data_IF_408072361136
#
_entry.id   IF_408072361136
#
_cell.length_a   1.000
_cell.length_b   1.000
_cell.length_c   1.000
_cell.angle_alpha   90.00
_cell.angle_beta   90.00
_cell.angle_gamma   90.00
#
_symmetry.space_group_name_H-M   'P 1'
#
loop_
_entity.id
_entity.type
_entity.pdbx_description
1 polymer ?
#
# COMPACT_ATOMS: atom_id res chain seq x y z
N UNK A 1 -52.81 -13.71 -35.66
CA UNK A 1 -51.77 -13.30 -35.89
C UNK A 1 -51.59 -11.73 -35.38
N UNK A 2 -50.59 -11.43 -34.96
CA UNK A 2 -49.46 -11.79 -34.08
C UNK A 2 -49.51 -11.02 -33.11
N UNK A 3 -48.14 -11.70 -31.95
CA UNK A 3 -47.67 -11.46 -30.72
C UNK A 3 -46.53 -10.38 -31.34
N UNK A 4 -46.35 -9.25 -30.23
CA UNK A 4 -45.38 -8.17 -30.12
C UNK A 4 -44.99 -8.58 -28.59
N UNK A 5 -43.98 -9.27 -28.52
CA UNK A 5 -42.70 -9.45 -27.46
C UNK A 5 -41.62 -8.30 -28.28
N UNK A 6 -41.50 -7.37 -27.33
CA UNK A 6 -39.76 -7.90 -26.62
C UNK A 6 -39.74 -6.54 -25.91
N UNK A 7 -39.23 -6.34 -24.71
CA UNK A 7 -38.46 -5.53 -23.72
C UNK A 7 -37.37 -5.35 -24.70
N UNK A 8 -37.18 -4.00 -24.45
CA UNK A 8 -35.88 -3.69 -25.32
C UNK A 8 -34.87 -3.20 -23.12
N UNK A 9 -34.56 -4.07 -22.68
CA UNK A 9 -33.24 -4.53 -22.14
C UNK A 9 -32.31 -3.07 -22.42
N UNK A 10 -32.59 -2.19 -21.41
CA UNK A 10 -31.37 -1.26 -21.26
C UNK A 10 -30.47 -1.91 -20.71
N UNK A 11 -29.79 -2.22 -21.48
CA UNK A 11 -28.09 -2.92 -20.85
C UNK A 11 -27.53 -2.09 -20.03
N UNK A 12 -27.22 -1.82 -18.87
CA UNK A 12 -25.98 -1.44 -18.43
C UNK A 12 -24.95 -0.91 -18.51
N UNK A 13 -24.46 0.48 -18.81
CA UNK A 13 -23.57 1.40 -18.63
C UNK A 13 -22.03 0.35 -19.46
N UNK A 14 -21.87 0.64 -20.80
CA UNK A 14 -20.35 0.93 -21.14
C UNK A 14 -19.37 1.74 -20.72
N UNK A 15 -18.55 1.54 -19.83
CA UNK A 15 -17.95 2.11 -19.33
C UNK A 15 -16.57 2.22 -20.15
N UNK A 16 -16.57 3.60 -20.48
CA UNK A 16 -15.08 3.63 -20.78
C UNK A 16 -13.85 3.83 -20.10
N UNK A 17 -13.23 2.86 -20.57
CA UNK A 17 -11.56 2.69 -19.92
C UNK A 17 -11.06 3.59 -19.70
N UNK A 18 -10.62 5.33 -20.19
CA UNK A 18 -10.01 6.65 -20.14
C UNK A 18 -10.59 7.25 -19.31
N UNK A 19 -11.58 7.05 -18.41
CA UNK A 19 -12.54 7.59 -17.44
C UNK A 19 -12.09 7.33 -16.05
N UNK A 20 -10.91 8.32 -15.77
CA UNK A 20 -10.91 8.45 -14.20
C UNK A 20 -11.97 8.68 -13.52
N UNK A 21 -12.49 7.57 -12.98
CA UNK A 21 -13.57 7.80 -11.90
C UNK A 21 -13.30 8.49 -10.48
N UNK A 22 -13.74 9.63 -9.74
CA UNK A 22 -13.32 10.20 -8.72
C UNK A 22 -14.34 10.33 -7.92
N UNK A 23 -14.58 9.70 -6.79
CA UNK A 23 -15.30 9.89 -6.28
C UNK A 23 -15.10 10.93 -4.73
N UNK A 24 -15.99 11.32 -3.83
CA UNK A 24 -15.67 12.21 -3.05
C UNK A 24 -14.92 11.41 -1.59
N UNK A 25 -14.31 12.13 -0.85
CA UNK A 25 -13.50 11.66 -0.09
C UNK A 25 -14.25 11.64 1.36
N UNK A 26 -15.48 12.50 1.50
CA UNK A 26 -16.68 12.12 1.92
C UNK A 26 -17.46 10.83 2.25
N UNK A 27 -17.76 10.28 0.88
CA UNK A 27 -17.96 8.69 0.51
C UNK A 27 -17.76 7.86 1.18
N UNK A 28 -16.57 8.13 1.79
CA UNK A 28 -16.29 6.75 2.47
C UNK A 28 -15.55 7.14 3.73
N UNK A 29 -16.09 6.46 4.75
CA UNK A 29 -15.72 6.89 6.18
C UNK A 29 -14.71 5.66 6.69
N UNK A 30 -13.59 5.89 6.80
CA UNK A 30 -12.81 4.84 7.55
C UNK A 30 -12.59 5.33 8.97
N UNK A 31 -13.29 6.42 9.44
CA UNK A 31 -13.08 6.58 11.40
C UNK A 31 -13.55 5.26 11.79
N UNK A 32 -13.28 4.53 12.85
CA UNK A 32 -13.75 3.85 13.90
C UNK A 32 -13.63 4.47 14.90
N UNK A 33 -14.23 3.37 15.89
CA UNK A 33 -14.67 4.26 17.72
C UNK A 33 -13.62 4.47 18.50
N UNK A 34 -12.65 3.74 18.07
CA UNK A 34 -11.45 3.21 19.04
C UNK A 34 -9.69 4.68 18.14
N UNK A 35 -10.70 5.15 17.22
CA UNK A 35 -9.55 6.45 16.59
C UNK A 35 -9.28 7.75 17.66
N UNK A 36 -8.58 8.04 17.87
CA UNK A 36 -7.99 9.02 18.85
C UNK A 36 -7.87 10.40 18.25
N UNK A 37 -8.41 10.51 17.10
CA UNK A 37 -8.16 12.11 16.48
C UNK A 37 -9.29 11.84 15.86
N UNK A 38 -9.71 13.23 15.43
CA UNK A 38 -11.35 13.41 14.77
C UNK A 38 -11.40 13.05 13.13
N UNK A 39 -9.71 13.09 12.54
CA UNK A 39 -9.28 12.95 11.55
C UNK A 39 -8.43 11.91 10.93
N UNK A 40 -8.69 10.79 10.22
CA UNK A 40 -7.91 9.93 9.48
C UNK A 40 -6.92 10.54 8.29
N UNK A 41 -5.70 10.44 8.33
CA UNK A 41 -4.64 10.80 7.28
C UNK A 41 -4.20 9.83 6.85
N UNK A 42 -4.52 9.09 5.46
CA UNK A 42 -4.08 7.74 4.94
C UNK A 42 -3.31 8.23 3.99
N UNK A 43 -2.12 7.79 4.21
CA UNK A 43 -0.69 7.91 4.13
C UNK A 43 0.07 6.65 2.69
N UNK A 44 -0.73 5.52 3.13
CA UNK A 44 -0.30 4.55 1.80
C UNK A 44 -1.74 4.04 1.66
N UNK A 45 -1.56 3.20 0.87
CA UNK A 45 -2.50 2.41 0.34
C UNK A 45 -2.06 0.92 -0.23
N UNK A 46 -2.97 -0.01 -0.50
CA UNK A 46 -2.85 -1.35 -1.08
C UNK A 46 -3.99 -2.11 -1.79
N UNK A 47 -4.44 -2.52 -2.36
CA UNK A 47 -5.12 -3.57 -2.50
C UNK A 47 -4.91 -5.15 -2.62
N UNK A 48 -5.79 -5.49 -2.18
CA UNK A 48 -5.14 -7.58 -1.86
C UNK A 48 -6.03 -7.45 -3.28
N UNK A 49 -5.70 -9.15 -3.74
CA UNK A 49 -6.48 -9.69 -4.63
C UNK A 49 -7.61 -10.07 -4.55
N UNK A 50 -7.88 -10.27 -3.26
CA UNK A 50 -9.49 -10.53 -2.94
C UNK A 50 -10.18 -9.52 -3.26
N UNK A 51 -9.75 -8.32 -3.17
CA UNK A 51 -10.22 -7.04 -3.71
C UNK A 51 -10.54 -5.93 -2.41
N UNK A 52 -10.03 -6.15 -1.08
CA UNK A 52 -10.26 -5.28 -0.08
C UNK A 52 -9.12 -4.55 -0.39
N UNK A 53 -9.23 -2.96 0.51
CA UNK A 53 -8.23 -2.02 0.21
C UNK A 53 -7.99 -2.41 1.95
N UNK A 54 -6.03 -2.08 2.03
CA UNK A 54 -5.60 -1.56 2.98
C UNK A 54 -5.05 -0.25 3.15
N UNK A 55 -5.20 0.60 3.98
CA UNK A 55 -4.63 1.83 3.91
C UNK A 55 -4.16 2.03 5.54
N UNK A 56 -3.06 2.92 5.32
CA UNK A 56 -1.97 3.27 6.50
C UNK A 56 -2.67 4.33 6.89
N UNK A 57 -3.12 4.50 8.03
CA UNK A 57 -3.79 5.79 8.87
C UNK A 57 -2.77 5.96 9.85
N UNK A 58 -1.93 7.41 9.58
CA UNK A 58 -0.50 7.98 9.60
C UNK A 58 -0.87 8.58 10.82
N UNK A 59 -2.21 9.21 11.26
CA UNK A 59 -2.14 9.76 12.43
C UNK A 59 -2.61 9.24 13.85
N UNK A 60 -3.76 8.27 12.89
CA UNK A 60 -4.67 7.39 14.30
C UNK A 60 -3.52 6.36 14.76
N UNK A 61 -2.10 6.12 13.94
CA UNK A 61 -1.08 5.41 14.38
C UNK A 61 -1.73 3.20 13.84
N UNK A 62 -2.79 3.43 12.97
CA UNK A 62 -3.61 2.16 12.75
C UNK A 62 -3.05 1.89 11.40
N UNK A 63 -3.69 0.64 11.15
CA UNK A 63 -3.74 -0.23 9.77
C UNK A 63 -5.15 -0.26 9.50
N UNK A 64 -5.73 0.14 8.81
CA UNK A 64 -7.12 -0.69 8.42
C UNK A 64 -7.60 -1.07 7.39
N UNK A 65 -8.48 -2.44 7.41
CA UNK A 65 -8.86 -3.17 5.95
C UNK A 65 -10.34 -2.95 5.85
N UNK A 66 -10.09 -1.99 4.33
CA UNK A 66 -11.60 -2.05 3.81
C UNK A 66 -12.21 -2.70 3.17
N UNK A 67 -13.62 -2.81 3.22
CA UNK A 67 -13.89 -4.23 2.23
C UNK A 67 -14.34 -3.84 1.04
N UNK A 68 -14.73 -4.68 0.08
CA UNK A 68 -15.25 -4.54 -1.46
C UNK A 68 -15.96 -2.40 -1.16
N UNK A 69 -17.13 -2.64 -0.32
CA UNK A 69 -17.74 -1.39 -0.56
C UNK A 69 -17.01 -0.13 0.37
N UNK A 70 -15.91 -0.19 0.91
CA UNK A 70 -14.85 0.59 1.34
C UNK A 70 -15.71 0.99 3.14
N UNK A 71 -15.85 0.18 3.84
CA UNK A 71 -16.40 -0.13 4.68
C UNK A 71 -14.99 -0.76 5.85
N UNK A 72 -14.66 -0.82 6.96
CA UNK A 72 -14.05 -0.66 7.46
C UNK A 72 -13.98 -2.27 8.38
N UNK A 73 -13.64 -3.41 7.69
CA UNK A 73 -13.49 -4.58 8.15
C UNK A 73 -12.38 -5.34 9.08
N UNK A 74 -11.67 -4.65 9.55
CA UNK A 74 -10.61 -4.97 10.62
C UNK A 74 -9.65 -3.61 10.81
N UNK A 75 -8.86 -3.69 11.92
CA UNK A 75 -8.01 -2.53 11.89
C UNK A 75 -6.92 -3.52 13.10
N UNK A 76 -5.73 -2.47 12.83
CA UNK A 76 -4.63 -3.20 13.80
C UNK A 76 -4.11 -1.78 13.97
N UNK A 77 -3.60 -1.63 15.78
CA UNK A 77 -3.10 -0.39 15.97
C UNK A 77 -1.29 -0.64 15.94
N UNK A 78 -0.27 -0.11 15.13
CA UNK A 78 1.04 -0.41 15.28
C UNK A 78 1.57 0.63 15.82
N UNK A 79 1.21 1.18 16.91
CA UNK A 79 2.58 1.76 17.55
C UNK A 79 2.91 3.12 17.13
N UNK A 80 3.55 3.08 15.56
CA UNK A 80 3.97 4.23 15.12
C UNK A 80 3.37 4.74 14.36
N UNK A 81 3.56 5.87 13.36
CA UNK A 81 3.05 6.41 11.99
C UNK A 81 3.73 5.62 11.06
N UNK A 82 2.43 4.95 10.52
CA UNK A 82 2.49 4.29 9.29
C UNK A 82 2.62 5.14 8.27
N UNK A 83 3.51 4.98 7.04
CA UNK A 83 3.76 6.11 5.90
C UNK A 83 3.09 5.54 4.83
N UNK A 84 3.65 4.20 4.61
CA UNK A 84 3.26 3.70 3.18
C UNK A 84 2.89 2.31 3.38
N UNK A 85 2.38 1.30 2.52
CA UNK A 85 1.72 -0.09 2.47
C UNK A 85 1.93 -0.72 1.06
N UNK A 86 2.64 -1.82 1.22
CA UNK A 86 2.19 -2.66 0.49
C UNK A 86 1.96 -4.13 0.75
N UNK A 87 1.47 -4.87 -0.60
CA UNK A 87 1.02 -6.76 -0.85
C UNK A 87 2.85 -7.14 -0.67
N UNK A 88 3.37 -8.06 -0.01
CA UNK A 88 4.41 -8.82 -0.17
C UNK A 88 4.45 -10.47 -0.17
N UNK A 89 3.07 -11.07 -0.14
CA UNK A 89 2.45 -12.06 -0.42
C UNK A 89 1.19 -11.95 -0.73
N UNK A 90 1.14 -13.19 -1.56
CA UNK A 90 -0.64 -12.47 -2.81
C UNK A 90 -1.34 -12.90 -1.97
N UNK A 91 -1.55 -13.13 -0.65
CA UNK A 91 -2.92 -13.33 -0.03
C UNK A 91 -2.70 -13.59 1.61
N UNK A 92 -1.56 -12.96 1.93
CA UNK A 92 -1.34 -13.53 3.74
C UNK A 92 -0.69 -12.11 4.24
N UNK A 93 0.15 -11.44 3.31
CA UNK A 93 0.86 -10.40 4.13
C UNK A 93 0.90 -8.76 3.75
N UNK A 94 1.24 -7.80 4.02
CA UNK A 94 1.25 -6.64 3.84
C UNK A 94 2.64 -6.47 4.80
N UNK A 95 3.68 -5.66 4.12
CA UNK A 95 4.83 -4.75 5.05
C UNK A 95 4.36 -3.18 4.77
N UNK A 96 4.49 -2.62 6.11
CA UNK A 96 4.62 -1.05 6.57
C UNK A 96 5.72 -0.67 6.44
N UNK A 97 5.78 0.70 5.55
CA UNK A 97 6.92 1.98 6.14
C UNK A 97 6.35 2.52 7.48
N UNK A 98 7.28 2.85 8.48
CA UNK A 98 6.48 4.29 9.52
C UNK A 98 7.23 5.35 9.65
N UNK A 99 8.44 5.91 8.53
CA UNK A 99 9.28 6.69 8.82
C UNK A 99 10.37 6.76 9.37
N UNK A 100 10.61 5.62 9.89
CA UNK A 100 11.90 5.36 10.88
C UNK A 100 12.73 4.38 10.40
N UNK A 101 13.73 4.13 10.59
CA UNK A 101 14.75 3.24 9.92
C UNK A 101 13.86 1.67 10.13
N UNK A 102 13.04 1.46 10.01
CA UNK A 102 12.46 -0.05 9.87
C UNK A 102 11.33 -0.35 8.88
N UNK A 103 11.10 -1.55 8.70
CA UNK A 103 9.71 -1.89 8.15
C UNK A 103 9.09 -2.83 9.16
N UNK A 104 7.93 -3.05 9.44
CA UNK A 104 7.14 -4.02 9.65
C UNK A 104 6.26 -5.12 8.40
N UNK A 105 5.79 -6.25 9.03
CA UNK A 105 4.97 -6.86 8.62
C UNK A 105 3.57 -7.07 9.58
N UNK A 106 2.52 -7.35 8.84
CA UNK A 106 1.15 -7.63 9.11
C UNK A 106 0.74 -8.64 8.62
N UNK A 107 0.40 -9.77 9.48
CA UNK A 107 -0.16 -11.14 8.56
C UNK A 107 -1.70 -10.72 8.82
N UNK A 108 -2.39 -11.18 7.64
CA UNK A 108 -3.96 -11.76 7.12
C UNK A 108 -4.39 -12.70 7.63
N UNK A 109 -5.13 -13.35 8.66
CA UNK A 109 -5.35 -14.36 9.02
C UNK A 109 -7.07 -14.49 9.13
N UNK A 110 -7.49 -15.28 8.81
CA UNK A 110 -9.36 -14.95 8.67
C UNK A 110 -10.08 -13.44 8.00
N UNK A 111 -9.49 -13.08 6.71
CA UNK A 111 -9.68 -11.64 6.56
C UNK A 111 -9.51 -10.56 7.38
N UNK A 112 -8.70 -10.88 8.90
CA UNK A 112 -8.46 -9.86 9.47
C UNK A 112 -7.06 -9.40 9.76
N UNK A 113 -6.49 -8.26 10.01
CA UNK A 113 -5.34 -8.01 9.89
C UNK A 113 -4.55 -8.46 11.58
N UNK A 114 -3.69 -9.17 11.69
CA UNK A 114 -3.22 -9.92 12.88
C UNK A 114 -1.45 -9.80 13.04
N UNK A 115 -1.08 -9.97 14.21
CA UNK A 115 0.48 -10.42 14.20
C UNK A 115 1.66 -9.24 13.62
N UNK A 116 1.65 -8.15 14.01
CA UNK A 116 2.79 -6.80 14.07
C UNK A 116 4.32 -7.54 14.45
N UNK A 117 4.95 -7.32 13.69
CA UNK A 117 6.01 -7.33 14.09
C UNK A 117 7.33 -6.73 12.86
N UNK A 118 8.29 -6.16 13.50
CA UNK A 118 9.40 -5.81 13.37
C UNK A 118 10.18 -6.73 12.21
N UNK A 119 10.75 -6.78 11.40
CA UNK A 119 11.55 -7.75 10.54
C UNK A 119 13.06 -7.20 9.84
N UNK A 120 12.81 -5.71 9.62
CA UNK A 120 14.19 -5.50 9.12
C UNK A 120 14.53 -4.17 10.09
N UNK A 121 15.64 -3.90 10.25
CA UNK A 121 16.43 -2.33 10.61
C UNK A 121 16.96 -2.06 9.75
N UNK A 122 17.11 -0.37 9.15
CA UNK A 122 17.81 0.04 8.06
C UNK A 122 18.47 0.76 9.02
N UNK A 123 19.81 1.47 8.03
CA UNK A 123 20.78 2.73 8.31
C UNK A 123 19.75 4.10 7.63
N UNK A 124 18.75 4.05 7.13
CA UNK A 124 17.99 5.34 6.54
C UNK A 124 16.96 4.93 7.25
N UNK A 125 16.24 5.85 6.30
CA UNK A 125 14.30 6.28 6.90
C UNK A 125 14.17 5.35 5.88
N UNK A 126 12.67 4.55 6.26
CA UNK A 126 11.54 4.10 5.20
C UNK A 126 10.89 4.97 4.61
N UNK A 127 10.27 5.47 3.60
CA UNK A 127 8.92 6.60 3.50
C UNK A 127 8.24 5.69 3.10
N UNK A 128 8.54 5.70 1.28
CA UNK A 128 7.92 4.79 0.30
C UNK A 128 8.18 3.09 0.33
N UNK A 129 7.09 2.40 0.15
CA UNK A 129 7.80 0.82 0.08
C UNK A 129 6.68 0.08 -0.96
N UNK A 130 7.76 -0.70 -1.16
CA UNK A 130 7.10 -1.56 -2.66
C UNK A 130 8.01 -2.93 -2.54
N UNK A 131 7.02 -4.05 -3.35
CA UNK A 131 7.61 -5.38 -3.71
C UNK A 131 7.26 -6.17 -4.79
N UNK A 132 8.52 -6.47 -5.34
CA UNK A 132 8.21 -6.48 -6.97
C UNK A 132 9.52 -7.88 -6.83
N UNK A 133 9.04 -8.93 -7.44
CA UNK A 133 9.76 -10.39 -7.42
C UNK A 133 10.01 -10.75 -6.80
N UNK A 134 10.19 -11.24 -4.81
CA UNK A 134 11.42 -11.37 -3.87
C UNK A 134 11.57 -9.76 -3.67
N UNK A 135 11.71 -8.85 -4.01
CA UNK A 135 12.61 -8.39 -3.84
C UNK A 135 11.69 -6.92 -2.97
N UNK A 136 12.38 -6.29 -2.10
CA UNK A 136 11.38 -4.85 -1.36
C UNK A 136 12.30 -3.87 -1.34
N UNK A 137 11.51 -2.93 -2.16
CA UNK A 137 11.93 -1.37 -2.67
C UNK A 137 11.46 -0.56 -1.73
N UNK A 138 12.99 0.13 -0.88
CA UNK A 138 12.41 1.22 -0.19
C UNK A 138 12.69 3.04 -0.64
N UNK A 139 12.16 3.82 -0.72
CA UNK A 139 12.06 5.35 -0.39
C UNK A 139 12.80 5.37 0.07
N UNK A 140 13.70 6.40 0.35
CA UNK A 140 14.19 7.23 1.50
C UNK A 140 14.31 8.59 1.53
N UNK A 141 14.38 9.79 1.86
CA UNK A 141 14.46 11.23 1.33
C UNK A 141 15.75 11.49 0.21
N UNK A 142 16.64 10.56 0.10
CA UNK A 142 17.74 10.94 -0.37
C UNK A 142 18.05 9.53 -1.21
N UNK A 143 17.90 8.26 -1.32
CA UNK A 143 18.24 7.05 -2.13
C UNK A 143 16.96 5.91 -2.00
N UNK A 144 17.03 5.22 -3.24
CA UNK A 144 16.22 4.36 -3.45
C UNK A 144 16.96 2.61 -2.90
N UNK A 145 16.61 2.44 -1.78
CA UNK A 145 17.35 0.78 -1.62
C UNK A 145 16.27 -0.11 -2.06
N UNK A 146 17.04 -1.07 -2.29
CA UNK A 146 16.64 -2.87 -2.98
C UNK A 146 17.09 -3.72 -1.58
N UNK A 147 16.10 -4.41 -1.04
CA UNK A 147 16.57 -5.56 -0.58
C UNK A 147 16.30 -7.30 -0.99
N UNK A 148 17.02 -7.96 -0.65
CA UNK A 148 16.51 -8.86 -0.76
C UNK A 148 15.88 -9.96 0.44
N UNK A 149 14.98 -10.93 0.38
CA UNK A 149 14.80 -11.72 1.46
C UNK A 149 15.77 -13.11 1.35
N UNK A 150 16.10 -13.56 2.04
CA UNK A 150 17.35 -14.66 2.28
C UNK A 150 16.52 -15.47 3.74
N UNK A 151 16.61 -16.60 3.02
CA UNK A 151 16.20 -17.39 4.48
C UNK A 151 17.59 -17.85 5.17
N UNK A 152 17.82 -17.74 6.02
CA UNK A 152 19.04 -18.28 6.95
C UNK A 152 18.66 -19.56 7.53
N UNK A 153 19.62 -20.24 7.88
CA UNK A 153 19.56 -21.56 8.38
C UNK A 153 18.61 -22.34 9.61
N UNK A 154 18.71 -20.77 10.52
CA UNK A 154 17.57 -20.96 11.62
C UNK A 154 16.37 -20.47 11.30
N UNK A 155 16.32 -20.71 10.12
CA UNK A 155 14.34 -20.49 9.82
C UNK A 155 13.61 -19.22 10.47
N UNK A 156 14.28 -17.93 10.65
CA UNK A 156 14.29 -16.24 10.75
C UNK A 156 14.55 -16.11 9.18
N UNK A 157 13.32 -15.36 8.89
CA UNK A 157 13.16 -14.48 7.45
C UNK A 157 13.91 -13.24 8.08
N UNK A 158 15.57 -12.81 6.93
CA UNK A 158 16.37 -12.05 7.12
C UNK A 158 16.32 -11.23 5.93
N UNK A 159 16.39 -9.90 5.66
CA UNK A 159 16.65 -9.10 4.86
C UNK A 159 17.43 -8.43 4.32
N UNK A 160 18.45 -8.52 3.54
CA UNK A 160 20.13 -7.71 2.99
C UNK A 160 19.76 -7.15 2.26
N UNK A 161 20.01 -5.92 2.51
CA UNK A 161 20.73 -4.66 1.65
C UNK A 161 21.42 -5.38 0.89
N UNK A 162 20.03 -5.25 -0.83
CA UNK A 162 21.62 -5.35 -2.10
C UNK A 162 22.28 -4.72 -2.62
N UNK A 163 21.46 -3.70 -2.73
CA UNK A 163 22.10 -2.50 -3.08
C UNK A 163 21.04 -1.11 -3.42
N UNK A 164 21.83 -0.38 -3.32
CA UNK A 164 21.44 1.64 -3.63
C UNK A 164 21.70 1.92 -4.77
N UNK A 165 20.42 1.64 -5.82
CA UNK A 165 19.58 1.92 -6.80
C UNK A 165 20.01 3.38 -7.41
N UNK A 166 19.67 4.21 -6.70
CA UNK A 166 19.55 6.19 -6.43
C UNK A 166 20.23 6.21 -5.43
N UNK A 167 20.61 7.36 -5.33
CA UNK A 167 21.04 8.34 -4.72
C UNK A 167 21.52 10.39 -5.43
N UNK A 168 20.60 10.79 -4.40
CA UNK A 168 20.56 12.07 -4.89
C UNK A 168 21.45 13.12 -3.57
N UNK A 169 22.50 13.51 -3.79
CA UNK A 169 23.35 13.86 -2.92
C UNK A 169 23.13 15.84 -3.04
N UNK A 170 22.21 16.59 -3.69
CA UNK A 170 21.46 16.97 -3.28
C UNK A 170 20.10 17.72 -3.87
N UNK A 171 19.49 18.01 -3.12
CA UNK A 171 17.71 18.41 -3.66
C UNK A 171 16.22 17.52 -3.23
N UNK A 172 16.66 16.11 -2.69
CA UNK A 172 15.89 15.23 -2.19
C UNK A 172 14.96 14.54 -3.62
N UNK A 173 14.17 13.27 -3.11
CA UNK A 173 13.96 12.16 -4.26
C UNK A 173 12.86 12.96 -4.84
N UNK A 174 11.87 13.41 -4.60
CA UNK A 174 10.63 13.78 -4.52
C UNK A 174 10.13 13.72 -6.22
N UNK A 175 10.81 14.29 -6.85
CA UNK A 175 10.62 14.55 -8.10
C UNK A 175 11.42 13.15 -9.06
N UNK A 176 11.98 12.56 -8.86
CA UNK A 176 13.16 12.34 -10.03
C UNK A 176 13.20 11.02 -10.33
N UNK A 177 12.52 9.61 -9.61
CA UNK A 177 12.88 8.34 -9.39
C UNK A 177 11.91 7.81 -10.87
N UNK A 178 10.96 8.87 -11.23
CA UNK A 178 10.06 8.32 -11.99
C UNK A 178 10.37 7.54 -13.53
N UNK A 179 11.42 6.86 -14.11
CA UNK A 179 11.73 7.02 -15.07
C UNK A 179 12.87 5.57 -15.56
N UNK A 180 12.67 4.96 -14.42
CA UNK A 180 13.87 3.81 -14.78
C UNK A 180 13.44 2.31 -14.39
N UNK A 181 12.32 1.95 -13.63
CA UNK A 181 11.62 0.94 -13.55
C UNK A 181 9.92 0.70 -14.06
N UNK A 182 10.28 0.45 -15.00
CA UNK A 182 9.11 -0.22 -15.38
C UNK A 182 8.34 -0.93 -14.62
N UNK A 183 7.01 -0.59 -13.97
CA UNK A 183 6.06 -1.70 -13.37
C UNK A 183 6.21 -1.27 -11.67
N UNK A 184 6.50 0.14 -10.97
CA UNK A 184 6.50 0.33 -9.99
C UNK A 184 6.09 1.74 -9.69
N UNK A 185 4.66 1.61 -9.01
CA UNK A 185 3.96 3.14 -8.68
C UNK A 185 4.52 2.72 -6.96
N UNK A 186 5.26 4.49 -7.08
CA UNK A 186 5.42 5.08 -5.89
C UNK A 186 4.79 5.83 -5.56
N UNK A 187 4.14 6.14 -4.66
CA UNK A 187 2.62 6.70 -3.33
C UNK A 187 3.73 7.70 -2.98
N UNK A 188 4.06 8.81 -3.01
CA UNK A 188 4.89 9.88 -2.26
C UNK A 188 3.42 10.65 -2.17
N UNK A 189 3.68 11.22 -0.42
CA UNK A 189 2.65 12.37 0.36
C UNK A 189 2.40 13.56 -0.91
N UNK A 190 3.11 13.55 -2.30
CA UNK A 190 2.63 15.15 -2.86
C UNK A 190 2.46 14.31 -4.64
N UNK A 191 2.48 13.19 -4.60
CA UNK A 191 2.21 12.53 -5.83
C UNK A 191 2.10 11.09 -6.12
N UNK A 192 0.95 10.65 -6.79
CA UNK A 192 0.83 9.33 -7.83
C UNK A 192 1.34 9.34 -8.79
N UNK A 193 2.31 8.49 -8.92
CA UNK A 193 2.60 8.08 -10.29
C UNK A 193 2.25 7.01 -11.16
N UNK A 194 1.55 7.07 -11.75
CA UNK A 194 0.91 5.78 -12.80
C UNK A 194 1.91 5.71 -14.26
N UNK A 195 2.41 4.07 -14.47
CA UNK A 195 2.87 4.48 -15.82
C UNK A 195 1.85 3.21 -16.83
N UNK A 196 1.40 4.15 -18.00
CA UNK A 196 1.23 3.71 -18.58
C UNK A 196 2.01 2.66 -19.16
N UNK A 197 1.03 1.41 -20.29
CA UNK A 197 1.71 0.38 -20.43
C UNK A 197 2.36 0.35 -22.05
#
# INVERSE_FOLDING_TARGET
MTTSVDAIHKSSDQINPDQLYVKKKSEFNVNISSDTLESCYISGICILPSGETIVADYTNKRVKMLDKHYNVSSDLEVGSNPQDICIISTFSQVAISNGTSSVHFINIIDGKLKDFYTICEFKHVALGITYHQGDLYIISGTALYQYTMYYTVMSTRDWIHKKTLYEDTGGGITGKLCCKYRNCIFHSVNTVYTFDT
#
